data_IF_980225966922
#
_entry.id   IF_980225966922
#
_cell.length_a   1.000
_cell.length_b   1.000
_cell.length_c   1.000
_cell.angle_alpha   90.00
_cell.angle_beta   90.00
_cell.angle_gamma   90.00
#
_symmetry.space_group_name_H-M   'P 1'
#
loop_
_entity.id
_entity.type
_entity.pdbx_description
1 polymer ?
#
# COMPACT_ATOMS: atom_id res chain seq x y z
N UNK A 1 -12.42 71.42 -15.10
CA UNK A 1 -12.89 70.36 -14.08
C UNK A 1 -12.59 68.66 -14.54
N UNK A 2 -11.60 68.50 -14.35
CA UNK A 2 -11.52 66.94 -14.37
C UNK A 2 -12.11 65.69 -12.98
N UNK A 3 -13.35 65.55 -12.92
CA UNK A 3 -13.20 64.31 -12.08
C UNK A 3 -12.25 63.35 -12.16
N UNK A 4 -11.92 63.16 -11.31
CA UNK A 4 -11.31 61.74 -10.49
C UNK A 4 -12.28 60.86 -10.25
N UNK A 5 -12.16 59.69 -10.99
CA UNK A 5 -13.18 58.65 -10.82
C UNK A 5 -12.46 57.77 -10.19
N UNK A 6 -12.55 57.50 -8.84
CA UNK A 6 -12.07 56.67 -8.15
C UNK A 6 -12.63 54.91 -7.91
N UNK A 7 -12.26 54.39 -8.91
CA UNK A 7 -12.73 52.93 -8.79
C UNK A 7 -12.09 51.95 -7.37
N UNK A 8 -13.22 51.72 -7.03
CA UNK A 8 -12.68 51.11 -5.75
C UNK A 8 -12.84 49.61 -5.94
N UNK A 9 -11.48 48.91 -5.94
CA UNK A 9 -11.33 47.51 -6.09
C UNK A 9 -11.70 46.87 -4.67
N UNK A 10 -13.00 46.21 -4.91
CA UNK A 10 -13.17 45.37 -3.41
C UNK A 10 -12.64 44.36 -4.10
N UNK A 11 -11.20 43.97 -3.02
CA UNK A 11 -10.69 42.45 -2.75
C UNK A 11 -11.87 41.87 -1.63
N UNK A 12 -12.60 40.83 -2.64
CA UNK A 12 -13.14 39.98 -2.21
C UNK A 12 -12.11 38.33 -1.28
N UNK A 13 -11.32 38.56 -0.20
CA UNK A 13 -10.94 37.47 0.06
C UNK A 13 -11.31 36.24 0.22
N UNK A 14 -11.62 35.23 -0.84
CA UNK A 14 -11.55 34.23 -0.67
C UNK A 14 -11.29 33.34 0.43
N UNK A 15 -11.54 33.26 1.60
CA UNK A 15 -10.97 32.21 2.24
C UNK A 15 -11.40 31.19 1.77
N UNK A 16 -10.19 30.20 1.35
CA UNK A 16 -10.95 28.60 0.96
C UNK A 16 -10.40 28.25 2.56
N UNK A 17 -11.87 27.30 2.98
CA UNK A 17 -11.94 26.92 4.25
C UNK A 17 -10.56 25.57 3.83
N UNK A 18 -9.47 25.82 4.72
CA UNK A 18 -8.38 25.02 5.21
C UNK A 18 -9.68 24.38 5.59
N UNK A 19 -10.07 23.54 4.48
CA UNK A 19 -10.58 21.48 5.12
C UNK A 19 -9.15 21.29 6.30
N UNK A 20 -9.44 20.95 7.38
CA UNK A 20 -8.59 20.21 7.59
C UNK A 20 -8.12 18.91 7.31
N UNK A 21 -7.05 19.00 6.48
CA UNK A 21 -6.72 17.26 6.09
C UNK A 21 -6.24 16.59 7.46
N UNK A 22 -7.41 16.16 7.92
CA UNK A 22 -7.71 14.85 9.16
C UNK A 22 -6.49 13.93 8.57
N UNK A 23 -5.25 14.00 8.99
CA UNK A 23 -4.36 13.19 9.14
C UNK A 23 -4.66 11.79 9.40
N UNK A 24 -5.48 10.73 8.31
CA UNK A 24 -5.96 9.47 8.88
C UNK A 24 -5.27 8.69 9.36
N UNK A 25 -4.85 9.00 11.05
CA UNK A 25 -4.01 8.34 11.30
C UNK A 25 -4.65 7.08 12.76
N UNK A 26 -4.02 5.93 11.87
CA UNK A 26 -4.41 5.09 13.04
C UNK A 26 -5.05 5.51 14.66
N UNK A 27 -6.55 5.67 14.97
CA UNK A 27 -7.00 5.53 15.51
C UNK A 27 -5.75 5.52 17.19
N UNK A 28 -5.55 5.89 17.99
CA UNK A 28 -4.71 5.50 19.30
C UNK A 28 -5.75 4.35 20.27
N UNK A 29 -5.18 3.69 20.74
CA UNK A 29 -6.29 2.45 21.64
C UNK A 29 -6.80 3.09 22.73
N UNK A 30 -6.08 4.08 23.31
CA UNK A 30 -6.23 4.60 24.45
C UNK A 30 -6.78 6.55 24.15
N UNK A 31 -7.83 6.69 24.91
CA UNK A 31 -7.89 8.10 24.84
C UNK A 31 -8.03 8.90 25.68
N UNK A 32 -7.61 9.76 26.18
CA UNK A 32 -7.77 10.41 27.71
C UNK A 32 -8.83 11.60 27.52
N UNK A 33 -9.15 11.46 28.77
CA UNK A 33 -10.35 12.55 28.93
C UNK A 33 -9.49 13.69 29.69
N UNK A 34 -9.91 14.92 29.15
CA UNK A 34 -9.64 16.32 30.52
C UNK A 34 -9.56 16.10 31.97
N UNK A 35 -8.90 16.37 32.99
CA UNK A 35 -9.05 16.06 34.32
C UNK A 35 -8.97 14.57 35.06
N UNK A 36 -8.50 13.49 34.01
CA UNK A 36 -8.25 12.22 34.33
C UNK A 36 -6.88 11.79 34.54
N UNK A 37 -6.67 11.10 35.76
CA UNK A 37 -5.28 10.54 35.82
C UNK A 37 -4.92 9.34 34.40
N UNK A 38 -4.26 9.87 33.66
CA UNK A 38 -3.76 8.86 32.91
C UNK A 38 -3.05 7.49 33.61
N UNK A 39 -3.20 6.82 32.91
CA UNK A 39 -2.68 4.80 33.50
C UNK A 39 -1.46 5.13 32.92
N UNK A 40 -0.09 4.83 33.59
CA UNK A 40 1.21 4.85 32.72
C UNK A 40 1.18 3.40 31.74
N UNK A 41 0.30 2.35 32.16
CA UNK A 41 -0.32 1.30 31.32
C UNK A 41 -0.82 1.73 29.91
N UNK A 42 -1.77 2.57 29.72
CA UNK A 42 -2.47 2.90 28.96
C UNK A 42 -1.82 4.06 27.89
N UNK A 43 -0.85 4.84 28.59
CA UNK A 43 0.01 5.87 27.99
C UNK A 43 1.71 4.76 26.83
N UNK A 44 1.95 3.55 28.02
CA UNK A 44 2.43 2.89 26.88
C UNK A 44 2.00 2.05 26.25
N UNK A 45 0.86 1.59 26.13
CA UNK A 45 0.21 0.84 25.09
C UNK A 45 -0.09 1.81 23.79
N UNK A 46 0.07 3.21 24.04
CA UNK A 46 -0.49 4.07 22.96
C UNK A 46 1.48 4.49 22.37
N UNK A 47 1.98 4.67 23.45
CA UNK A 47 3.63 4.77 22.77
C UNK A 47 4.44 3.14 21.64
N UNK A 48 3.79 1.98 22.62
CA UNK A 48 3.69 0.88 21.73
C UNK A 48 3.30 0.98 20.07
N UNK A 49 2.43 1.19 19.82
CA UNK A 49 1.16 1.59 19.47
C UNK A 49 1.92 2.04 18.03
N UNK A 50 1.99 4.19 18.28
CA UNK A 50 3.06 4.50 17.59
C UNK A 50 4.07 3.86 16.92
N UNK A 51 5.35 3.49 17.94
CA UNK A 51 6.07 2.99 17.90
C UNK A 51 6.11 1.66 16.76
N UNK A 52 5.40 0.89 16.63
CA UNK A 52 4.97 -0.16 15.61
C UNK A 52 4.44 0.53 14.53
N UNK A 53 4.15 1.58 14.31
CA UNK A 53 3.23 2.19 13.20
C UNK A 53 4.62 2.83 12.12
N UNK A 54 5.64 3.49 13.32
CA UNK A 54 6.76 4.17 12.80
C UNK A 54 8.07 2.90 12.44
N UNK A 55 8.37 2.01 13.06
CA UNK A 55 9.52 1.02 13.48
C UNK A 55 8.90 0.00 12.85
N UNK A 56 9.97 -0.74 12.33
CA UNK A 56 9.99 -1.55 11.89
C UNK A 56 10.12 -2.97 12.94
N UNK A 57 8.70 -3.88 13.03
CA UNK A 57 8.99 -4.84 13.79
C UNK A 57 9.29 -5.90 13.44
N UNK A 58 10.48 -6.73 13.55
CA UNK A 58 11.09 -7.38 12.01
C UNK A 58 10.53 -9.30 12.98
N UNK A 59 10.30 -10.18 11.74
CA UNK A 59 9.65 -11.54 12.14
C UNK A 59 10.58 -12.09 10.64
N UNK A 60 11.58 -13.28 11.50
CA UNK A 60 11.90 -14.31 10.28
C UNK A 60 10.33 -14.94 10.16
N UNK A 61 10.06 -15.49 8.74
CA UNK A 61 9.20 -16.48 8.63
C UNK A 61 10.04 -17.17 7.97
N UNK A 62 9.50 -18.99 8.07
CA UNK A 62 9.48 -20.18 7.68
C UNK A 62 8.70 -20.44 6.91
N UNK A 63 8.45 -20.37 5.83
CA UNK A 63 7.26 -20.95 4.78
C UNK A 63 6.73 -21.95 4.99
N UNK A 64 7.61 -23.08 5.75
CA UNK A 64 7.09 -24.27 5.94
C UNK A 64 6.05 -24.24 7.42
N UNK A 65 6.49 -23.60 8.28
CA UNK A 65 5.76 -23.74 9.75
C UNK A 65 4.88 -22.28 10.10
N UNK A 66 5.00 -21.06 9.19
CA UNK A 66 4.85 -20.01 9.87
C UNK A 66 3.55 -19.02 8.72
N UNK A 67 3.03 -18.43 9.35
CA UNK A 67 1.96 -17.77 8.20
C UNK A 67 2.33 -16.06 8.04
N UNK A 68 2.08 -16.05 7.24
CA UNK A 68 3.33 -14.38 6.83
C UNK A 68 1.86 -13.49 7.02
N UNK A 69 0.44 -13.85 6.76
CA UNK A 69 -0.90 -13.03 7.31
C UNK A 69 -0.82 -12.92 8.80
N UNK A 70 -0.72 -14.06 9.67
CA UNK A 70 -0.68 -13.93 10.87
C UNK A 70 0.50 -13.44 11.54
N UNK A 71 1.56 -12.95 11.18
CA UNK A 71 2.55 -12.08 11.38
C UNK A 71 2.50 -11.01 11.28
N UNK A 72 1.60 -10.31 10.38
CA UNK A 72 1.24 -8.88 9.90
C UNK A 72 -0.15 -8.68 10.97
N UNK A 73 -1.29 -9.51 11.52
CA UNK A 73 -2.17 -9.36 12.23
C UNK A 73 -1.31 -9.13 13.63
N UNK A 74 -0.32 -10.13 13.83
CA UNK A 74 0.58 -9.48 15.36
C UNK A 74 1.27 -8.53 15.72
N UNK A 75 0.88 -7.93 14.65
CA UNK A 75 1.91 -6.27 14.25
C UNK A 75 3.12 -6.31 13.72
N UNK A 76 3.60 -7.24 13.45
CA UNK A 76 4.72 -7.07 12.63
C UNK A 76 4.94 -6.99 11.25
N UNK A 77 5.90 -5.95 11.09
CA UNK A 77 5.98 -5.07 9.62
C UNK A 77 7.28 -5.30 8.63
N UNK A 78 7.94 -6.03 9.18
CA UNK A 78 9.12 -6.45 8.55
C UNK A 78 9.69 -8.03 8.41
N UNK A 79 8.92 -8.80 7.39
CA UNK A 79 9.48 -10.48 7.17
C UNK A 79 10.22 -10.35 6.42
N UNK A 80 11.33 -11.31 7.15
CA UNK A 80 12.48 -11.70 6.48
C UNK A 80 11.96 -13.20 6.06
N UNK A 81 11.81 -13.53 4.59
CA UNK A 81 10.91 -14.48 4.25
C UNK A 81 12.00 -16.02 3.51
N UNK A 82 12.30 -17.10 4.64
CA UNK A 82 12.94 -18.12 4.00
C UNK A 82 12.16 -19.25 3.60
N UNK A 83 12.14 -19.65 2.42
CA UNK A 83 11.79 -20.33 1.25
C UNK A 83 11.02 -19.87 0.63
N UNK A 84 9.77 -20.79 0.42
CA UNK A 84 8.45 -20.79 -0.74
C UNK A 84 7.40 -20.78 -0.03
N UNK A 85 6.99 -19.66 0.35
CA UNK A 85 5.16 -19.40 0.69
C UNK A 85 3.82 -19.51 0.21
N UNK A 86 2.81 -20.08 0.33
CA UNK A 86 1.68 -20.11 -0.32
C UNK A 86 0.71 -19.31 0.17
N UNK A 87 0.51 -18.13 -0.23
CA UNK A 87 -1.03 -17.48 0.90
C UNK A 87 -2.43 -17.65 0.15
N UNK A 88 -2.87 -17.48 0.95
CA UNK A 88 -4.55 -17.74 0.11
C UNK A 88 -5.15 -16.30 0.37
N UNK A 89 -4.86 -15.43 0.86
CA UNK A 89 -5.04 -14.20 1.45
C UNK A 89 -4.26 -13.06 0.91
N UNK A 90 -4.61 -11.88 0.47
CA UNK A 90 -4.01 -10.97 -0.26
C UNK A 90 -2.70 -10.08 1.31
N UNK A 91 -1.56 -9.56 1.03
CA UNK A 91 -0.95 -8.70 1.54
C UNK A 91 -0.45 -7.28 1.36
N UNK A 92 -1.60 -6.69 2.01
CA UNK A 92 -1.75 -5.14 2.37
C UNK A 92 -1.19 -4.36 3.35
N UNK A 93 -0.59 -2.62 2.52
CA UNK A 93 -0.31 -1.90 3.32
C UNK A 93 -1.25 -0.79 3.06
N UNK A 94 -1.54 -0.07 4.49
CA UNK A 94 -2.21 1.19 4.02
C UNK A 94 -3.57 0.74 4.85
N UNK A 95 -4.38 2.51 4.68
CA UNK A 95 -5.42 2.02 5.26
C UNK A 95 -7.04 1.39 3.99
N UNK A 96 -7.41 0.69 4.77
CA UNK A 96 -8.61 -0.37 4.31
C UNK A 96 -10.04 0.40 4.17
N UNK A 97 -9.73 2.10 4.31
CA UNK A 97 -11.27 2.68 4.82
C UNK A 97 -11.71 3.04 3.31
N UNK A 98 -11.15 2.58 2.13
CA UNK A 98 -11.63 2.57 0.68
C UNK A 98 -13.08 1.23 0.58
N UNK A 99 -13.32 0.31 1.63
CA UNK A 99 -14.16 -0.84 1.60
C UNK A 99 -15.62 0.34 2.02
N UNK A 100 -15.57 1.26 2.83
CA UNK A 100 -16.52 1.94 3.04
C UNK A 100 -16.69 3.04 1.72
N UNK A 101 -16.11 3.41 1.34
CA UNK A 101 -16.23 4.57 -0.06
C UNK A 101 -16.53 3.65 -1.07
N UNK A 102 -16.09 2.37 -1.15
CA UNK A 102 -16.54 1.92 -2.44
C UNK A 102 -18.09 1.59 -2.62
N UNK A 103 -18.49 0.54 -1.35
CA UNK A 103 -19.49 0.18 -1.13
C UNK A 103 -20.50 1.32 -1.51
N UNK A 104 -20.42 2.60 -1.40
CA UNK A 104 -21.31 3.68 -1.83
C UNK A 104 -21.17 3.92 -3.49
N UNK A 105 -19.85 3.75 -3.91
CA UNK A 105 -19.59 4.11 -5.96
C UNK A 105 -19.89 3.07 -6.56
N UNK A 106 -19.77 1.90 -6.57
CA UNK A 106 -20.46 1.17 -7.09
C UNK A 106 -20.96 0.04 -7.36
N UNK A 107 -21.58 0.14 -6.15
CA UNK A 107 -22.27 -1.72 -6.11
C UNK A 107 -21.87 -2.86 -5.94
N UNK A 108 -20.41 -2.52 -6.13
CA UNK A 108 -19.31 -3.84 -6.23
C UNK A 108 -18.33 -3.77 -5.22
N UNK A 109 -18.54 -5.24 -4.81
CA UNK A 109 -17.69 -5.75 -3.58
C UNK A 109 -16.35 -5.95 -3.56
N UNK A 110 -15.85 -4.83 -4.11
CA UNK A 110 -14.39 -4.80 -4.90
C UNK A 110 -13.10 -4.85 -3.66
N UNK A 111 -13.61 -4.30 -2.40
CA UNK A 111 -12.79 -4.40 -1.36
C UNK A 111 -13.20 -4.85 -0.07
N UNK A 112 -12.99 -6.05 -0.20
CA UNK A 112 -12.85 -6.31 1.38
C UNK A 112 -11.29 -6.90 2.03
N UNK A 113 -11.42 -5.67 2.42
CA UNK A 113 -9.47 -5.87 3.24
C UNK A 113 -10.01 -7.51 4.08
N UNK A 114 -8.63 -8.27 3.74
CA UNK A 114 -9.00 -9.64 4.39
C UNK A 114 -8.40 -9.55 6.00
N UNK A 115 -7.49 -8.65 6.19
CA UNK A 115 -7.13 -7.95 7.38
C UNK A 115 -8.58 -6.36 8.13
N UNK A 116 -8.52 -7.23 9.40
CA UNK A 116 -9.56 -5.83 10.18
C UNK A 116 -8.72 -4.80 9.93
N UNK A 117 -9.73 -3.36 9.27
CA UNK A 117 -9.32 -2.20 9.08
C UNK A 117 -8.62 -1.59 10.19
N UNK A 118 -8.22 -1.95 11.14
CA UNK A 118 -6.96 -1.21 11.80
C UNK A 118 -5.81 -2.02 11.97
N UNK A 119 -5.63 -3.21 11.61
CA UNK A 119 -4.60 -4.16 11.73
C UNK A 119 -3.55 -4.26 10.53
N UNK A 120 -4.17 -3.14 9.36
CA UNK A 120 -2.51 -3.01 8.31
C UNK A 120 -2.17 -1.98 8.38
N UNK A 121 -0.75 -2.53 8.75
CA UNK A 121 0.53 -1.57 8.94
C UNK A 121 0.57 -0.11 7.36
N UNK A 122 1.12 0.52 7.85
CA UNK A 122 0.85 1.59 6.95
C UNK A 122 2.21 1.17 6.24
N UNK A 123 3.12 0.25 6.36
CA UNK A 123 4.41 0.17 5.67
C UNK A 123 4.69 -1.43 6.29
N UNK A 124 4.80 -2.38 4.80
CA UNK A 124 5.42 -3.53 5.24
C UNK A 124 7.09 -3.43 3.75
N UNK A 125 7.42 -4.42 4.53
CA UNK A 125 9.00 -4.72 4.27
C UNK A 125 8.77 -6.37 3.74
N UNK A 126 9.29 -6.80 2.88
CA UNK A 126 9.13 -8.11 2.58
C UNK A 126 10.75 -8.35 2.27
N UNK A 127 11.53 -9.24 2.81
CA UNK A 127 12.73 -9.62 2.39
C UNK A 127 13.20 -10.76 2.12
N UNK A 128 13.69 -11.23 1.55
CA UNK A 128 14.24 -12.64 1.01
C UNK A 128 15.29 -13.03 2.02
N UNK A 129 15.81 -13.62 2.83
CA UNK A 129 16.57 -14.35 3.63
C UNK A 129 18.01 -15.14 2.83
N UNK A 130 17.71 -15.73 1.58
CA UNK A 130 18.83 -16.26 0.84
C UNK A 130 18.64 -16.05 -1.01
N UNK A 131 17.53 -14.69 -0.38
CA UNK A 131 17.41 -14.32 -2.33
C UNK A 131 16.27 -14.93 -2.87
N UNK A 132 16.06 -14.17 -4.29
CA UNK A 132 14.79 -14.36 -5.17
C UNK A 132 15.20 -15.44 -5.96
N UNK A 133 16.13 -16.18 -6.11
CA UNK A 133 15.88 -17.69 -6.55
C UNK A 133 15.28 -18.84 -5.96
N UNK A 134 15.43 -18.43 -4.06
CA UNK A 134 14.85 -19.61 -3.57
C UNK A 134 13.93 -19.12 -2.75
N UNK A 135 13.72 -17.68 -2.47
CA UNK A 135 12.66 -17.24 -1.54
C UNK A 135 11.55 -16.52 -2.12
N UNK A 136 10.43 -16.92 -2.15
CA UNK A 136 9.36 -16.67 -2.79
C UNK A 136 7.89 -16.27 -2.27
N UNK A 137 6.73 -15.82 -2.53
CA UNK A 137 5.65 -15.34 -1.96
C UNK A 137 4.88 -15.84 -2.90
N UNK A 138 4.05 -16.69 -3.15
CA UNK A 138 2.85 -17.31 -4.37
C UNK A 138 1.81 -16.96 -3.40
N UNK A 139 1.06 -15.99 -4.40
CA UNK A 139 -0.60 -15.07 -3.84
C UNK A 139 -1.86 -16.35 -4.08
N UNK A 140 -1.98 -17.18 -3.98
CA UNK A 140 -3.19 -17.78 -4.73
C UNK A 140 -4.69 -17.16 -4.74
N UNK A 141 -4.98 -16.30 -6.08
CA UNK A 141 -6.00 -16.09 -6.45
C UNK A 141 -7.24 -17.22 -5.94
N UNK A 142 -8.42 -16.87 -5.24
CA UNK A 142 -9.60 -17.75 -5.26
C UNK A 142 -10.41 -17.15 -5.73
N UNK A 143 -10.80 -18.10 -7.05
CA UNK A 143 -11.70 -17.64 -7.74
C UNK A 143 -13.26 -16.84 -7.73
N UNK A 144 -13.19 -17.00 -5.92
CA UNK A 144 -14.43 -16.17 -5.59
C UNK A 144 -13.60 -14.46 -5.12
N UNK A 145 -12.41 -14.60 -5.00
CA UNK A 145 -11.76 -13.12 -4.58
C UNK A 145 -12.01 -12.39 -5.56
N UNK A 146 -12.37 -11.06 -5.11
CA UNK A 146 -11.94 -10.34 -5.73
C UNK A 146 -10.34 -9.35 -6.39
N UNK A 147 -9.93 -8.85 -7.34
CA UNK A 147 -8.57 -8.51 -7.59
C UNK A 147 -7.53 -8.19 -6.37
N UNK A 148 -7.86 -7.18 -5.49
CA UNK A 148 -7.67 -6.83 -4.07
C UNK A 148 -7.42 -7.94 -3.41
N UNK A 149 -8.36 -8.68 -3.22
CA UNK A 149 -8.10 -9.71 -1.78
C UNK A 149 -7.12 -10.75 -1.94
N UNK A 150 -6.31 -11.03 -2.88
CA UNK A 150 -5.36 -11.97 -3.97
C UNK A 150 -4.22 -10.93 -4.08
N UNK A 151 -3.61 -10.29 -3.70
CA UNK A 151 -3.12 -9.40 -3.98
C UNK A 151 -1.87 -8.77 -3.46
N UNK A 152 -0.63 -8.98 -3.17
CA UNK A 152 0.09 -7.65 -2.84
C UNK A 152 -0.27 -6.28 -3.19
N UNK A 153 -0.99 -5.35 -1.95
CA UNK A 153 -1.29 -4.17 -1.91
C UNK A 153 -1.22 -3.15 -1.26
N UNK A 154 -0.85 -2.06 -2.13
CA UNK A 154 -0.96 -0.53 -1.30
C UNK A 154 -1.19 0.10 -1.74
N UNK A 155 -2.30 0.52 -0.77
CA UNK A 155 -3.60 1.61 -0.56
C UNK A 155 -3.36 2.76 0.08
N UNK A 156 -4.09 4.00 -0.06
CA UNK A 156 -4.29 5.02 0.55
C UNK A 156 -3.17 5.55 1.43
N UNK A 157 -1.90 5.60 1.11
CA UNK A 157 -0.87 5.91 1.54
C UNK A 157 -0.32 5.07 2.01
N UNK A 158 -0.19 3.85 2.08
CA UNK A 158 0.30 2.81 2.36
C UNK A 158 1.86 2.52 1.41
N UNK A 159 3.07 1.86 2.02
CA UNK A 159 4.15 1.22 1.23
C UNK A 159 4.41 0.27 1.75
N UNK A 160 4.77 -0.68 0.25
CA UNK A 160 5.71 -2.27 0.57
C UNK A 160 6.66 -1.43 -0.04
N UNK A 161 7.80 -1.99 0.82
CA UNK A 161 9.11 -2.30 -0.12
C UNK A 161 9.76 -4.16 -0.12
N UNK A 162 10.04 -4.83 -1.47
CA UNK A 162 9.72 -5.98 -1.44
C UNK A 162 11.40 -5.69 -2.44
N UNK A 163 12.47 -6.97 -1.25
CA UNK A 163 13.74 -6.78 -1.86
C UNK A 163 14.22 -8.28 -1.59
N UNK A 164 15.27 -8.75 -2.87
CA UNK A 164 15.49 -9.91 -2.96
C UNK A 164 14.21 -11.31 -2.78
N UNK A 165 13.13 -10.89 -3.15
CA UNK A 165 12.24 -12.08 -3.48
C UNK A 165 11.45 -12.15 -4.56
N UNK A 166 10.63 -13.46 -4.72
CA UNK A 166 9.97 -13.78 -6.18
C UNK A 166 8.84 -13.87 -5.82
N UNK A 167 7.68 -12.64 -6.66
CA UNK A 167 6.71 -12.52 -5.94
C UNK A 167 5.33 -12.91 -6.96
N UNK A 168 4.85 -14.04 -6.81
CA UNK A 168 3.80 -14.70 -7.68
C UNK A 168 2.49 -15.09 -7.40
N UNK A 169 2.35 -13.45 -8.29
CA UNK A 169 0.23 -13.11 -8.13
C UNK A 169 0.61 -11.91 -8.62
N UNK A 170 -0.62 -10.91 -8.42
CA UNK A 170 -0.93 -9.55 -8.84
C UNK A 170 -0.45 -8.59 -7.44
N UNK A 171 0.05 -7.49 -8.42
CA UNK A 171 0.92 -6.52 -7.75
C UNK A 171 0.00 -5.23 -7.85
N UNK A 172 -0.82 -4.49 -6.93
CA UNK A 172 -1.35 -3.45 -6.96
C UNK A 172 -1.33 -2.02 -6.02
N UNK A 173 -1.24 -1.08 -6.65
CA UNK A 173 -0.42 0.09 -6.03
C UNK A 173 -1.64 1.29 -6.02
N UNK A 174 -2.82 1.82 -5.32
CA UNK A 174 -3.58 2.86 -5.28
C UNK A 174 -3.61 3.59 -4.40
N UNK A 175 -4.22 4.80 -4.93
CA UNK A 175 -4.68 5.79 -3.89
C UNK A 175 -3.45 6.85 -2.99
N UNK A 176 -2.74 7.26 -3.88
CA UNK A 176 -1.82 7.71 -3.28
C UNK A 176 -0.26 6.97 -2.34
N UNK A 177 -0.29 5.73 -2.91
CA UNK A 177 0.40 4.57 -2.67
C UNK A 177 1.90 4.38 -2.92
N UNK A 178 2.67 3.72 -2.68
CA UNK A 178 4.08 2.75 -3.26
C UNK A 178 4.09 1.54 -2.92
N UNK A 179 4.83 1.18 -4.17
CA UNK A 179 5.69 -0.22 -4.16
C UNK A 179 6.98 0.18 -4.76
N UNK A 180 8.06 -0.61 -3.70
CA UNK A 180 9.13 -0.79 -4.21
C UNK A 180 9.40 -1.95 -4.67
N UNK A 181 10.31 -2.42 -5.61
CA UNK A 181 10.76 -3.64 -6.05
C UNK A 181 12.88 -3.11 -6.35
N UNK A 182 13.48 -4.11 -4.95
CA UNK A 182 14.66 -4.31 -5.55
C UNK A 182 14.84 -5.45 -5.57
N UNK A 183 16.20 -5.48 -6.07
CA UNK A 183 16.62 -6.88 -6.65
C UNK A 183 15.55 -7.84 -6.69
N UNK A 184 14.46 -7.64 -6.79
CA UNK A 184 13.35 -8.90 -6.97
C UNK A 184 13.21 -9.28 -8.27
N UNK A 185 12.06 -10.57 -8.57
CA UNK A 185 11.35 -11.11 -9.28
C UNK A 185 9.78 -10.79 -9.24
N UNK A 186 8.79 -10.84 -10.54
CA UNK A 186 7.67 -10.89 -10.38
C UNK A 186 6.83 -11.24 -11.54
N UNK A 187 5.76 -12.49 -10.70
CA UNK A 187 5.20 -13.09 -12.02
C UNK A 187 3.73 -13.03 -11.48
N UNK A 188 3.34 -11.94 -12.46
CA UNK A 188 1.95 -11.50 -12.84
C UNK A 188 1.50 -10.47 -12.75
N UNK A 189 0.31 -9.75 -12.57
CA UNK A 189 -0.36 -8.86 -13.50
C UNK A 189 0.42 -7.76 -12.20
N UNK A 190 0.82 -6.12 -13.13
CA UNK A 190 1.14 -5.24 -11.94
C UNK A 190 0.16 -4.31 -12.26
N UNK A 191 -0.16 -3.66 -11.48
CA UNK A 191 -1.09 -2.57 -11.68
C UNK A 191 -0.99 -1.07 -11.04
N UNK A 192 -0.82 -0.06 -11.62
CA UNK A 192 -0.45 1.20 -10.65
C UNK A 192 -1.66 2.15 -10.82
N UNK A 193 -2.70 2.45 -9.90
CA UNK A 193 -3.42 3.88 -10.39
C UNK A 193 -4.15 4.70 -9.23
N UNK A 194 -4.21 6.27 -9.55
CA UNK A 194 -4.96 6.63 -8.92
C UNK A 194 -3.76 7.61 -8.43
N UNK A 195 -2.59 8.56 -8.65
CA UNK A 195 -1.68 9.45 -8.06
C UNK A 195 -0.97 8.03 -7.53
N UNK A 196 -0.56 6.97 -7.34
CA UNK A 196 0.41 5.79 -6.90
C UNK A 196 1.51 5.89 -7.90
N UNK A 197 2.57 4.95 -7.06
CA UNK A 197 3.64 4.77 -7.63
C UNK A 197 4.39 3.25 -7.20
N UNK A 198 5.11 2.85 -8.21
CA UNK A 198 6.02 1.70 -8.41
C UNK A 198 7.56 2.26 -9.07
N UNK A 199 7.87 1.91 -7.96
CA UNK A 199 9.57 1.65 -8.10
C UNK A 199 9.93 0.66 -8.52
N UNK A 200 10.70 0.09 -9.19
CA UNK A 200 11.61 -0.79 -9.59
C UNK A 200 12.78 -0.85 -9.77
N UNK A 201 14.02 -1.26 -9.14
CA UNK A 201 15.21 -1.49 -9.47
C UNK A 201 16.34 -2.90 -9.43
N UNK A 202 16.73 -3.27 -10.47
CA UNK A 202 17.58 -4.23 -10.77
C UNK A 202 16.48 -5.63 -11.10
N UNK A 203 15.07 -5.32 -11.11
CA UNK A 203 14.02 -6.18 -11.05
C UNK A 203 12.86 -7.02 -12.24
N UNK A 204 12.81 -8.29 -12.46
CA UNK A 204 12.49 -8.98 -13.22
C UNK A 204 11.06 -9.19 -13.84
N UNK A 205 9.83 -8.68 -14.30
CA UNK A 205 8.82 -8.11 -14.33
C UNK A 205 8.51 -9.60 -15.53
N UNK A 206 7.59 -10.21 -15.19
CA UNK A 206 7.11 -10.79 -16.29
C UNK A 206 5.45 -11.51 -16.00
N UNK A 207 4.81 -10.17 -16.94
CA UNK A 207 3.23 -10.20 -17.24
C UNK A 207 2.73 -11.26 -18.25
N UNK A 208 3.37 -12.10 -18.63
CA UNK A 208 3.43 -12.80 -20.22
C UNK A 208 2.11 -13.89 -19.62
N UNK A 209 1.82 -14.54 -18.88
CA UNK A 209 1.32 -15.74 -18.50
C UNK A 209 -0.30 -14.98 -17.66
N UNK A 210 -0.10 -13.45 -17.50
CA UNK A 210 -1.11 -13.54 -16.57
C UNK A 210 -2.80 -13.28 -17.62
N UNK A 211 -2.27 -13.15 -18.92
CA UNK A 211 -3.61 -12.98 -19.88
C UNK A 211 -3.75 -11.04 -19.70
N UNK A 212 -2.77 -9.99 -18.61
CA UNK A 212 -3.52 -8.95 -18.46
C UNK A 212 -1.78 -8.16 -19.05
N UNK A 213 -1.76 -7.52 -19.08
CA UNK A 213 -0.55 -6.23 -19.35
C UNK A 213 0.05 -5.82 -17.40
N UNK A 214 1.47 -4.90 -17.96
CA UNK A 214 1.47 -4.29 -16.71
C UNK A 214 1.23 -2.90 -16.96
N UNK A 215 0.20 -2.10 -16.48
CA UNK A 215 -0.56 -1.08 -16.48
C UNK A 215 -0.25 0.10 -15.58
N UNK A 216 -0.07 1.41 -15.74
CA UNK A 216 0.31 2.34 -15.21
C UNK A 216 -1.19 3.34 -15.86
N UNK A 217 -1.99 3.81 -14.92
CA UNK A 217 -3.60 4.68 -15.13
C UNK A 217 -3.32 5.75 -13.65
N UNK A 218 -4.28 6.36 -14.43
CA UNK A 218 -4.90 7.25 -14.10
C UNK A 218 -3.90 8.80 -12.75
N UNK A 219 -3.11 9.15 -13.61
CA UNK A 219 -1.77 9.76 -13.26
C UNK A 219 -0.80 9.60 -12.17
N UNK A 220 -0.89 7.96 -12.29
CA UNK A 220 0.44 7.02 -11.49
C UNK A 220 1.38 7.30 -12.02
N UNK A 221 2.73 6.80 -11.67
CA UNK A 221 4.08 6.64 -12.48
C UNK A 221 4.74 5.50 -12.09
N UNK A 222 5.64 4.93 -13.47
CA UNK A 222 6.59 3.37 -12.86
C UNK A 222 7.79 4.64 -13.30
N UNK A 223 8.80 4.33 -11.74
CA UNK A 223 10.29 4.85 -12.45
C UNK A 223 10.78 3.39 -12.20
N UNK A 224 11.67 3.15 -13.14
CA UNK A 224 12.28 1.45 -13.56
C UNK A 224 13.98 2.08 -13.34
N UNK A 225 14.67 1.78 -12.93
CA UNK A 225 16.65 1.37 -12.65
C UNK A 225 16.37 0.01 -13.18
N UNK A 226 17.29 -0.36 -14.12
CA UNK A 226 17.53 -1.71 -14.93
C UNK A 226 15.84 -3.09 -14.29
N UNK A 227 15.79 -2.82 -14.94
CA UNK A 227 13.98 -3.44 -15.16
C UNK A 227 14.08 -4.26 -16.28
N UNK A 228 14.01 -5.26 -16.34
CA UNK A 228 13.34 -6.35 -17.55
C UNK A 228 11.43 -6.52 -17.29
N UNK A 229 11.07 -6.30 -18.51
CA UNK A 229 9.67 -6.58 -18.56
C UNK A 229 9.16 -7.68 -19.78
N UNK A 230 8.93 -8.81 -19.13
CA UNK A 230 8.24 -9.53 -20.22
C UNK A 230 6.72 -9.94 -20.44
N UNK A 231 6.01 -9.33 -21.66
CA UNK A 231 4.55 -9.05 -21.43
C UNK A 231 4.63 -7.75 -22.37
N UNK A 232 3.36 -7.57 -22.21
CA UNK A 232 2.59 -6.06 -22.74
C UNK A 232 2.84 -5.03 -21.03
N UNK A 233 2.99 -3.74 -22.05
CA UNK A 233 2.66 -2.76 -21.31
C UNK A 233 1.49 -1.65 -21.48
N UNK A 234 0.65 -1.47 -20.91
CA UNK A 234 0.08 -0.04 -20.92
C UNK A 234 -0.09 1.19 -20.04
N UNK A 235 0.06 2.54 -20.74
CA UNK A 235 0.08 3.63 -20.19
C UNK A 235 -1.24 4.49 -20.28
N UNK A 236 -1.91 4.67 -19.46
CA UNK A 236 -3.47 5.41 -19.71
C UNK A 236 -3.27 6.84 -18.78
N UNK A 237 -4.38 7.63 -19.25
CA UNK A 237 -4.84 8.59 -18.35
C UNK A 237 -3.63 9.41 -17.82
N UNK A 238 -3.06 10.43 -18.33
CA UNK A 238 -1.34 11.06 -17.99
C UNK A 238 -0.87 10.25 -16.90
N UNK A 239 -0.31 9.02 -17.03
CA UNK A 239 0.56 8.68 -16.61
C UNK A 239 1.79 8.60 -17.28
N UNK A 240 2.97 8.30 -16.07
CA UNK A 240 4.47 8.30 -16.72
C UNK A 240 5.08 7.20 -16.78
N UNK A 241 5.91 6.49 -17.54
CA UNK A 241 6.91 5.37 -17.13
C UNK A 241 8.23 5.97 -17.69
N UNK A 242 8.79 5.68 -16.58
CA UNK A 242 10.34 6.38 -16.67
C UNK A 242 11.53 4.98 -16.62
#
# INVERSE_FOLDING_TARGET
MKTLNTFFVSFTFLILGLVPISAMGQSLPYTFSANTAAKASEVNSNFSHLANQFMYNSKTINCTSDNITQAILDGYNKLIVNGACTISTGINAGNSHMATINKTYAGESWFTNPLPENAAPMRILLIGGTGKNTDSITIQANSSMSYDNASLGSYNGGNIWVEGLTINGRVYTRFNSQVTFWNSKITGVVMTQYNSNIWVNNTNIDVSNSGECFEVENNSSLKADNMTLTGCSKVKNASTFE
#
